data_IF_026385638423
#
_entry.id   IF_026385638423
#
_cell.length_a   1.000
_cell.length_b   1.000
_cell.length_c   1.000
_cell.angle_alpha   90.00
_cell.angle_beta   90.00
_cell.angle_gamma   90.00
#
_symmetry.space_group_name_H-M   'P 1'
#
loop_
_entity.id
_entity.type
_entity.pdbx_description
1 polymer ?
#
# COMPACT_ATOMS: atom_id res chain seq x y z
N UNK A 1 16.68 -0.36 -23.93
CA UNK A 1 16.03 -1.38 -23.64
C UNK A 1 15.37 -2.50 -24.61
N UNK A 2 15.02 -3.77 -24.22
CA UNK A 2 14.64 -4.98 -24.63
C UNK A 2 13.50 -5.13 -23.77
N UNK A 3 12.42 -5.63 -23.69
CA UNK A 3 11.30 -6.40 -22.77
C UNK A 3 10.67 -7.23 -23.55
N UNK A 4 10.49 -8.37 -22.79
CA UNK A 4 9.77 -9.68 -23.50
C UNK A 4 8.40 -9.38 -22.55
N UNK A 5 7.19 -9.51 -22.40
CA UNK A 5 6.20 -9.97 -21.77
C UNK A 5 5.92 -11.31 -21.91
N UNK A 6 5.69 -12.37 -21.26
CA UNK A 6 4.79 -13.43 -21.35
C UNK A 6 3.80 -13.86 -20.01
N UNK A 7 2.43 -13.79 -20.17
CA UNK A 7 1.49 -14.07 -20.28
C UNK A 7 1.48 -15.58 -18.92
N UNK A 8 1.71 -15.53 -17.95
CA UNK A 8 1.73 -17.12 -17.36
C UNK A 8 0.28 -17.44 -17.25
N UNK A 9 -0.61 -16.43 -16.35
CA UNK A 9 -2.45 -16.46 -15.75
C UNK A 9 -2.95 -15.89 -16.33
N UNK A 10 -4.15 -15.50 -16.36
CA UNK A 10 -4.75 -14.69 -16.11
C UNK A 10 -4.77 -13.24 -15.37
N UNK A 11 -3.66 -13.65 -14.31
CA UNK A 11 -3.74 -12.51 -13.41
C UNK A 11 -2.66 -12.55 -13.03
N UNK A 12 -1.48 -13.14 -13.57
CA UNK A 12 0.17 -13.27 -13.44
C UNK A 12 0.78 -13.15 -14.64
N UNK A 13 2.18 -12.31 -14.82
CA UNK A 13 3.01 -11.99 -16.29
C UNK A 13 3.94 -11.93 -15.56
N UNK A 14 5.20 -12.59 -16.61
CA UNK A 14 6.59 -12.50 -16.36
C UNK A 14 7.06 -11.28 -17.34
N UNK A 15 8.04 -10.82 -17.13
CA UNK A 15 8.64 -9.45 -17.59
C UNK A 15 10.02 -9.91 -17.96
N UNK A 16 10.38 -10.44 -19.07
CA UNK A 16 12.05 -10.06 -19.67
C UNK A 16 12.73 -8.79 -19.80
N UNK A 17 13.32 -8.49 -18.95
CA UNK A 17 14.17 -7.00 -19.10
C UNK A 17 15.52 -7.02 -19.32
N UNK A 18 16.16 -6.75 -21.00
CA UNK A 18 17.44 -6.40 -20.85
C UNK A 18 17.94 -4.87 -20.77
N UNK A 19 18.61 -4.43 -19.92
CA UNK A 19 18.86 -3.20 -20.00
C UNK A 19 20.86 -2.80 -20.44
N UNK A 20 20.92 -2.62 -21.79
CA UNK A 20 22.00 -2.09 -22.31
C UNK A 20 23.28 -1.81 -21.33
N UNK A 21 24.47 -1.53 -21.43
CA UNK A 21 25.27 -1.12 -20.24
C UNK A 21 25.19 0.69 -20.66
N UNK A 22 25.10 1.51 -21.49
CA UNK A 22 25.13 2.22 -21.84
C UNK A 22 23.56 3.11 -21.35
N UNK A 23 22.99 2.52 -21.44
CA UNK A 23 21.70 3.24 -20.54
C UNK A 23 21.95 2.95 -19.39
N UNK A 24 22.49 2.39 -18.72
CA UNK A 24 23.02 2.11 -17.26
C UNK A 24 24.21 3.17 -16.29
N UNK A 25 24.80 3.53 -17.66
CA UNK A 25 26.03 5.08 -17.20
C UNK A 25 25.48 5.96 -16.12
N UNK A 26 24.49 6.41 -16.45
CA UNK A 26 23.77 7.39 -15.48
C UNK A 26 23.38 6.79 -14.02
N UNK A 27 23.21 5.21 -13.67
CA UNK A 27 23.07 4.47 -12.84
C UNK A 27 24.20 4.23 -12.28
N UNK A 28 25.65 4.25 -12.84
CA UNK A 28 26.88 3.91 -12.54
C UNK A 28 27.24 5.49 -11.55
N UNK A 29 27.22 6.49 -12.50
CA UNK A 29 27.57 7.66 -11.87
C UNK A 29 26.92 7.95 -9.71
N UNK A 30 25.33 7.74 -10.65
CA UNK A 30 24.60 7.94 -9.05
C UNK A 30 25.46 6.73 -8.08
N UNK A 31 25.42 5.55 -8.68
CA UNK A 31 25.66 4.36 -7.36
C UNK A 31 27.67 5.00 -6.58
N UNK A 32 28.38 5.59 -7.85
CA UNK A 32 29.65 5.95 -7.39
C UNK A 32 29.38 7.05 -6.45
N UNK A 33 28.52 7.97 -6.52
CA UNK A 33 28.34 9.12 -5.20
C UNK A 33 27.48 9.01 -4.29
N UNK A 34 26.71 7.76 -4.29
CA UNK A 34 25.78 6.84 -3.08
C UNK A 34 27.21 6.59 -2.44
N UNK A 35 28.06 5.48 -2.58
CA UNK A 35 28.90 4.39 -2.06
C UNK A 35 30.28 5.45 -1.48
N UNK A 36 30.77 6.31 -2.46
CA UNK A 36 31.49 7.47 -2.28
C UNK A 36 31.15 8.36 -0.81
N UNK A 37 29.76 8.66 -0.44
CA UNK A 37 28.86 9.56 0.95
C UNK A 37 28.81 8.81 1.83
N UNK A 38 29.00 7.29 1.39
CA UNK A 38 28.49 6.88 2.66
C UNK A 38 30.43 6.45 3.05
N UNK A 39 30.67 5.87 2.63
CA UNK A 39 32.63 5.49 2.87
C UNK A 39 33.57 6.58 3.17
N UNK A 40 34.48 6.28 3.91
CA UNK A 40 35.57 6.80 4.53
C UNK A 40 36.72 6.59 3.75
N UNK A 41 37.11 7.21 2.99
CA UNK A 41 38.98 6.55 2.35
C UNK A 41 39.97 7.70 2.92
N UNK A 42 40.83 7.30 3.87
CA UNK A 42 42.05 8.32 3.69
C UNK A 42 42.82 9.52 2.97
N UNK A 43 42.83 10.63 3.16
CA UNK A 43 43.33 11.29 1.78
C UNK A 43 41.93 11.87 0.82
N UNK A 44 41.10 11.69 1.34
CA UNK A 44 39.44 12.27 0.42
C UNK A 44 38.68 12.55 1.02
N UNK A 45 37.82 13.47 0.95
CA UNK A 45 37.04 14.58 1.25
C UNK A 45 35.58 13.20 1.44
N UNK A 46 34.94 13.22 2.32
CA UNK A 46 33.55 12.26 2.17
C UNK A 46 32.64 13.19 1.20
N UNK A 47 32.06 12.17 0.03
CA UNK A 47 31.27 12.29 -1.63
C UNK A 47 32.37 12.83 -2.51
N UNK A 48 33.55 13.21 -2.01
CA UNK A 48 34.36 13.49 -3.29
C UNK A 48 35.57 12.29 -3.65
N UNK A 49 35.01 11.23 -3.56
CA UNK A 49 36.25 10.39 -3.67
C UNK A 49 36.46 9.86 -5.35
N UNK A 50 36.69 10.21 -6.20
CA UNK A 50 37.25 9.47 -7.41
C UNK A 50 36.82 7.93 -7.62
N UNK A 51 36.27 7.53 -8.81
CA UNK A 51 35.57 6.00 -9.12
C UNK A 51 36.40 5.49 -9.21
N UNK A 52 37.77 5.35 -9.80
CA UNK A 52 38.84 4.78 -9.55
C UNK A 52 39.15 4.10 -8.44
N UNK A 53 39.45 4.88 -7.82
CA UNK A 53 39.63 4.53 -5.69
C UNK A 53 38.41 3.94 -5.38
N UNK A 54 37.56 4.14 -5.47
CA UNK A 54 36.57 3.34 -5.44
C UNK A 54 36.35 2.09 -5.52
N UNK A 55 36.49 1.42 -7.01
CA UNK A 55 36.57 0.29 -7.67
C UNK A 55 38.20 -0.50 -6.66
N UNK A 56 38.91 0.39 -6.39
CA UNK A 56 39.85 -0.51 -5.98
C UNK A 56 39.88 -0.89 -4.73
N UNK A 57 39.09 -0.06 -3.99
CA UNK A 57 39.16 -0.47 -2.42
C UNK A 57 37.84 -1.38 -2.31
N UNK A 58 36.78 -0.86 -2.67
CA UNK A 58 35.64 -2.08 -2.50
C UNK A 58 35.32 -2.92 -3.61
N UNK A 59 36.02 -3.16 -4.70
CA UNK A 59 36.09 -3.99 -6.10
C UNK A 59 35.07 -3.10 -7.01
N UNK A 60 34.78 -3.59 -8.06
CA UNK A 60 33.71 -3.39 -8.99
C UNK A 60 32.67 -4.30 -8.28
N UNK A 61 31.94 -5.38 -8.21
CA UNK A 61 30.62 -6.01 -7.59
C UNK A 61 30.10 -5.13 -6.89
N UNK A 62 31.00 -4.33 -5.87
CA UNK A 62 29.95 -3.47 -4.71
C UNK A 62 29.17 -2.51 -5.27
N UNK A 63 30.15 -2.09 -6.77
CA UNK A 63 29.44 -1.27 -7.27
C UNK A 63 28.24 -1.77 -7.87
N UNK A 64 28.40 -3.12 -8.75
CA UNK A 64 27.41 -3.47 -9.91
C UNK A 64 26.42 -3.79 -8.86
N UNK A 65 26.36 -4.21 -7.77
CA UNK A 65 25.19 -4.59 -6.46
C UNK A 65 24.36 -3.19 -6.84
N UNK A 66 24.91 -2.08 -6.33
CA UNK A 66 24.63 -0.87 -5.99
C UNK A 66 23.56 -0.09 -7.29
N UNK A 67 24.07 -0.47 -8.23
CA UNK A 67 23.49 0.10 -9.80
C UNK A 67 22.56 -0.98 -10.14
N UNK A 68 22.55 -2.03 -9.66
CA UNK A 68 21.58 -3.05 -9.95
C UNK A 68 20.16 -2.90 -8.63
N UNK A 69 20.32 -2.16 -7.55
CA UNK A 69 19.34 -1.66 -6.72
C UNK A 69 19.02 -0.38 -7.26
N UNK A 70 19.40 0.14 -8.02
CA UNK A 70 18.56 1.36 -8.59
C UNK A 70 18.42 1.50 -9.78
N UNK A 71 19.09 0.70 -10.58
CA UNK A 71 18.43 0.69 -11.79
C UNK A 71 17.45 -0.41 -12.49
N UNK A 72 17.31 -1.17 -11.34
CA UNK A 72 15.52 -2.59 -12.25
C UNK A 72 14.61 -2.05 -11.36
N UNK A 73 14.20 -1.27 -10.39
CA UNK A 73 13.38 -0.85 -10.21
C UNK A 73 12.92 0.06 -11.38
N UNK A 74 13.39 1.17 -12.12
CA UNK A 74 13.20 2.13 -12.41
C UNK A 74 12.97 1.55 -14.03
N UNK A 75 13.73 0.49 -14.36
CA UNK A 75 13.89 -0.18 -15.74
C UNK A 75 12.11 -1.09 -15.58
N UNK A 76 12.29 -1.58 -14.57
CA UNK A 76 10.86 -2.24 -14.21
C UNK A 76 9.14 -1.61 -14.93
N UNK A 77 9.99 -0.42 -13.93
CA UNK A 77 8.88 0.71 -14.15
C UNK A 77 8.50 1.35 -15.51
N UNK A 78 9.47 1.74 -15.98
CA UNK A 78 9.45 1.97 -17.45
C UNK A 78 8.54 1.05 -18.25
N UNK A 79 9.22 -0.59 -18.36
CA UNK A 79 8.49 -1.69 -18.91
C UNK A 79 7.09 -1.75 -19.33
N UNK A 80 6.44 -1.63 -17.69
CA UNK A 80 5.39 -1.79 -17.15
C UNK A 80 4.23 -0.62 -17.78
N UNK A 81 4.88 0.49 -18.00
CA UNK A 81 4.44 1.95 -18.62
C UNK A 81 4.06 1.26 -20.20
N UNK A 82 5.36 1.06 -20.52
CA UNK A 82 5.43 0.57 -22.16
C UNK A 82 4.32 -0.38 -22.30
N UNK A 83 4.38 -1.56 -21.52
CA UNK A 83 3.36 -2.18 -21.75
C UNK A 83 1.50 -2.00 -21.44
N UNK A 84 1.91 -0.99 -21.09
CA UNK A 84 0.37 -0.60 -20.53
C UNK A 84 -0.64 -1.40 -19.40
N UNK A 85 0.20 -2.40 -18.46
CA UNK A 85 0.04 -3.06 -17.58
C UNK A 85 -0.54 -2.80 -16.39
N UNK A 86 -1.90 -3.05 -15.97
CA UNK A 86 -1.71 -2.57 -14.85
C UNK A 86 -1.36 -3.60 -13.40
N UNK A 87 0.02 -3.65 -12.99
CA UNK A 87 -0.48 -4.70 -11.71
C UNK A 87 -0.69 -3.93 -10.39
N UNK A 88 -0.76 -5.37 -10.04
CA UNK A 88 -1.27 -5.46 -7.94
C UNK A 88 -0.22 -6.09 -7.32
N UNK A 89 0.30 -5.22 -6.32
CA UNK A 89 1.07 -5.76 -5.72
C UNK A 89 2.69 -5.73 -5.96
N UNK A 90 3.42 -5.86 -5.39
CA UNK A 90 4.79 -5.88 -5.37
C UNK A 90 5.08 -7.07 -6.16
N UNK A 91 6.10 -6.93 -7.52
CA UNK A 91 7.16 -8.01 -8.22
C UNK A 91 7.57 -8.89 -7.65
N UNK A 92 8.00 -9.67 -7.59
CA UNK A 92 9.04 -10.79 -7.47
C UNK A 92 10.35 -10.54 -8.81
N UNK A 93 11.22 -10.64 -7.97
CA UNK A 93 12.08 -9.93 -9.16
C UNK A 93 13.80 -10.53 -9.23
N UNK A 94 13.93 -11.42 -10.20
CA UNK A 94 15.50 -12.24 -10.55
C UNK A 94 16.68 -11.65 -11.02
N UNK A 95 17.19 -11.50 -11.11
CA UNK A 95 18.26 -10.95 -11.85
C UNK A 95 18.81 -11.93 -12.03
N UNK A 96 18.65 -12.41 -13.74
CA UNK A 96 19.09 -13.55 -14.70
C UNK A 96 20.65 -13.29 -15.36
N UNK A 97 20.78 -12.44 -15.24
CA UNK A 97 22.82 -12.15 -16.13
C UNK A 97 23.10 -10.91 -15.72
N UNK A 98 24.71 -10.62 -14.93
CA UNK A 98 25.09 -9.35 -15.09
C UNK A 98 26.10 -9.69 -15.61
N UNK A 99 26.34 -8.95 -16.90
CA UNK A 99 27.14 -8.74 -17.55
C UNK A 99 27.95 -7.39 -17.49
N UNK A 100 28.90 -7.24 -16.83
CA UNK A 100 29.93 -5.61 -16.75
C UNK A 100 30.58 -5.10 -17.69
N UNK A 101 29.76 -4.10 -18.60
CA UNK A 101 30.56 -3.21 -19.87
C UNK A 101 29.63 -4.18 -21.42
N UNK A 102 28.38 -5.30 -20.62
CA UNK A 102 28.07 -5.70 -21.74
C UNK A 102 25.80 -5.09 -21.42
N UNK A 103 25.52 -6.23 -20.58
CA UNK A 103 24.17 -5.63 -20.14
C UNK A 103 23.98 -6.38 -18.75
N UNK A 104 23.19 -5.50 -17.83
CA UNK A 104 21.83 -6.30 -17.17
C UNK A 104 20.64 -6.68 -17.93
N UNK A 105 20.37 -8.20 -17.21
CA UNK A 105 18.97 -8.95 -17.51
C UNK A 105 18.61 -9.41 -15.98
N UNK A 106 17.03 -8.80 -16.27
CA UNK A 106 16.34 -9.72 -14.79
C UNK A 106 15.17 -10.36 -15.38
N UNK A 107 14.44 -11.17 -14.56
CA UNK A 107 13.31 -11.21 -14.79
C UNK A 107 12.14 -10.59 -13.47
N UNK A 108 10.79 -10.17 -13.81
CA UNK A 108 10.03 -10.04 -12.93
C UNK A 108 8.67 -10.40 -13.18
N UNK A 109 8.24 -11.53 -12.09
CA UNK A 109 6.75 -11.69 -12.40
C UNK A 109 5.80 -10.75 -11.39
N UNK A 110 4.90 -10.59 -11.67
CA UNK A 110 4.00 -9.77 -11.06
C UNK A 110 1.81 -9.98 -11.51
N UNK A 111 1.85 -9.56 -10.01
CA UNK A 111 0.30 -9.66 -10.38
C UNK A 111 -0.04 -9.13 -10.94
N UNK A 112 -0.94 -9.03 -12.44
CA UNK A 112 -2.01 -8.04 -12.84
C UNK A 112 -3.37 -7.90 -12.95
N UNK A 113 -4.58 -6.97 -13.14
CA UNK A 113 -5.71 -6.50 -13.00
C UNK A 113 -6.11 -7.98 -14.56
N UNK A 114 -6.92 -8.50 -14.00
CA UNK A 114 -7.04 -9.67 -15.22
C UNK A 114 -8.13 -8.89 -15.83
N UNK A 115 -8.06 -9.23 -17.19
CA UNK A 115 -9.00 -8.57 -18.34
C UNK A 115 -10.42 -9.73 -17.96
N UNK A 116 -11.72 -9.16 -17.71
CA UNK A 116 -12.87 -9.99 -18.19
C UNK A 116 -13.92 -9.10 -18.72
N UNK A 117 -14.43 -9.71 -19.26
CA UNK A 117 -15.94 -9.79 -20.10
C UNK A 117 -17.36 -9.64 -19.12
N UNK A 118 -17.66 -7.90 -18.81
CA UNK A 118 -19.06 -8.28 -18.48
C UNK A 118 -20.35 -9.60 -18.62
N UNK A 119 -20.90 -10.25 -17.76
CA UNK A 119 -21.99 -10.75 -18.80
C UNK A 119 -23.26 -9.27 -18.84
N UNK A 120 -24.09 -9.70 -19.84
CA UNK A 120 -25.70 -8.90 -19.62
C UNK A 120 -26.21 -8.68 -18.35
N UNK A 121 -26.01 -7.84 -17.67
CA UNK A 121 -26.84 -7.31 -16.35
C UNK A 121 -28.06 -7.02 -16.68
N UNK A 122 -28.49 -6.60 -17.61
CA UNK A 122 -29.31 -5.79 -18.01
C UNK A 122 -30.60 -6.70 -17.92
N UNK A 123 -30.79 -7.56 -17.50
CA UNK A 123 -31.98 -9.08 -17.47
C UNK A 123 -31.66 -9.30 -15.96
N UNK A 124 -30.90 -8.38 -14.85
CA UNK A 124 -31.08 -8.67 -13.50
C UNK A 124 -32.51 -8.00 -12.97
N UNK A 125 -33.32 -9.08 -12.57
CA UNK A 125 -34.62 -8.31 -11.48
C UNK A 125 -33.46 -8.23 -10.23
N UNK A 126 -33.49 -6.29 -9.51
CA UNK A 126 -33.58 -6.34 -8.20
C UNK A 126 -34.68 -5.92 -7.48
N UNK A 127 -35.36 -6.58 -6.21
CA UNK A 127 -36.26 -6.01 -5.29
C UNK A 127 -35.99 -4.72 -4.78
N UNK A 128 -36.34 -3.65 -4.79
CA UNK A 128 -36.28 -2.67 -3.68
C UNK A 128 -37.16 -2.16 -3.17
N UNK A 129 -37.50 -2.33 -1.72
CA UNK A 129 -38.41 -2.16 -0.88
C UNK A 129 -38.95 -1.13 -1.02
N UNK A 130 -40.01 -0.72 -0.96
CA UNK A 130 -40.77 0.60 -1.50
C UNK A 130 -40.10 1.50 0.56
N UNK A 131 -39.58 2.60 0.69
CA UNK A 131 -39.41 3.38 1.57
C UNK A 131 -40.30 4.41 1.23
N UNK A 132 -41.59 3.91 2.46
CA UNK A 132 -42.17 5.13 2.68
C UNK A 132 -42.12 5.26 3.81
N UNK A 133 -41.92 6.58 4.51
CA UNK A 133 -41.83 7.19 5.50
C UNK A 133 -43.60 7.81 5.63
N UNK A 134 -43.67 7.51 6.88
CA UNK A 134 -45.01 7.50 7.60
C UNK A 134 -44.88 8.70 8.54
N UNK A 135 -46.54 9.40 8.91
CA UNK A 135 -46.28 10.58 9.74
C UNK A 135 -46.11 10.18 10.99
N UNK A 136 -46.10 8.90 11.61
CA UNK A 136 -45.69 8.38 12.85
C UNK A 136 -44.40 8.06 12.73
N UNK A 137 -43.46 7.74 12.17
CA UNK A 137 -41.81 7.36 11.85
C UNK A 137 -41.55 8.87 12.12
N UNK A 138 -42.14 10.13 11.33
CA UNK A 138 -41.50 11.44 12.08
C UNK A 138 -42.05 11.89 13.10
N UNK A 139 -43.13 11.31 13.81
CA UNK A 139 -43.67 12.11 14.87
C UNK A 139 -42.48 11.11 15.68
N UNK A 140 -42.33 10.01 15.88
CA UNK A 140 -41.42 9.34 16.75
C UNK A 140 -39.83 9.65 16.94
N UNK A 141 -39.38 10.11 15.74
CA UNK A 141 -38.17 11.23 15.72
C UNK A 141 -38.06 12.59 16.00
N UNK A 142 -39.38 13.54 15.43
CA UNK A 142 -39.48 14.53 16.32
C UNK A 142 -39.28 14.69 17.91
N UNK A 143 -40.24 13.58 18.50
CA UNK A 143 -40.24 13.38 19.57
C UNK A 143 -38.81 12.76 20.43
N UNK A 144 -38.34 12.07 19.94
CA UNK A 144 -36.48 11.56 20.31
C UNK A 144 -36.13 12.51 20.15
N UNK A 145 -36.41 13.65 19.03
CA UNK A 145 -34.98 15.03 19.00
C UNK A 145 -35.16 15.92 20.20
N UNK A 146 -36.92 15.50 20.49
CA UNK A 146 -37.24 16.86 21.71
C UNK A 146 -36.63 16.11 22.99
N UNK A 147 -37.08 14.61 23.35
CA UNK A 147 -36.38 13.98 24.23
C UNK A 147 -34.60 14.32 24.42
N UNK A 148 -33.93 14.02 23.44
CA UNK A 148 -32.51 14.57 23.41
C UNK A 148 -32.06 15.94 24.17
N UNK A 149 -33.17 17.07 23.63
CA UNK A 149 -32.70 18.62 24.08
C UNK A 149 -33.46 19.09 25.12
N UNK A 150 -34.27 18.13 25.37
CA UNK A 150 -35.14 18.83 26.79
C UNK A 150 -33.98 18.79 27.93
N UNK A 151 -34.72 19.82 28.81
CA UNK A 151 -33.97 20.38 29.74
C UNK A 151 -34.65 19.50 31.51
N UNK A 152 -33.96 19.21 31.70
CA UNK A 152 -34.31 17.81 33.08
C UNK A 152 -34.34 19.27 34.15
N UNK A 153 -35.80 18.74 34.79
CA UNK A 153 -36.77 19.36 35.89
C UNK A 153 -36.30 18.59 36.90
N UNK A 154 -35.98 18.48 38.28
CA UNK A 154 -35.77 18.48 39.09
C UNK A 154 -37.48 17.48 39.94
N UNK A 155 -37.97 16.67 40.52
CA UNK A 155 -39.63 16.34 41.15
C UNK A 155 -39.18 15.20 41.85
N UNK A 156 -39.90 16.04 42.80
CA UNK A 156 -40.60 14.94 44.28
C UNK A 156 -41.16 14.37 44.46
N UNK A 157 -41.81 13.30 43.30
CA UNK A 157 -42.53 12.08 43.68
C UNK A 157 -41.91 10.68 42.85
N UNK A 158 -42.51 9.89 43.37
CA UNK A 158 -42.32 8.22 42.76
C UNK A 158 -41.85 8.78 41.07
N UNK A 159 -41.48 7.76 41.08
CA UNK A 159 -40.58 7.43 39.45
C UNK A 159 -41.71 7.01 38.44
N UNK A 160 -41.54 7.70 37.42
CA UNK A 160 -42.64 7.09 36.70
C UNK A 160 -42.36 7.00 34.85
N UNK A 161 -42.66 6.30 34.14
CA UNK A 161 -41.88 5.80 32.61
C UNK A 161 -41.68 7.35 31.99
N UNK A 162 -40.56 7.92 31.48
CA UNK A 162 -40.33 8.97 30.65
C UNK A 162 -39.27 10.09 31.97
N UNK A 163 -39.44 9.25 33.04
CA UNK A 163 -38.34 10.24 34.17
C UNK A 163 -36.80 9.77 33.75
N UNK A 164 -36.51 10.65 33.98
CA UNK A 164 -34.63 10.60 33.99
C UNK A 164 -34.33 10.32 35.13
N UNK A 165 -33.77 8.86 35.71
CA UNK A 165 -33.46 8.75 36.91
C UNK A 165 -31.28 8.59 36.39
N UNK A 166 -30.75 9.35 37.51
CA UNK A 166 -29.59 9.14 37.83
C UNK A 166 -29.41 8.16 38.93
N UNK A 167 -28.76 7.17 39.04
CA UNK A 167 -28.24 6.10 39.88
C UNK A 167 -27.05 6.10 39.75
N UNK A 168 -26.76 5.35 40.53
CA UNK A 168 -25.46 4.31 40.83
C UNK A 168 -25.39 2.61 40.87
N UNK A 169 -24.91 2.07 40.36
CA UNK A 169 -24.90 0.84 40.40
C UNK A 169 -23.84 0.21 40.62
N UNK A 170 -24.12 -0.93 41.55
CA UNK A 170 -22.95 -1.98 41.70
C UNK A 170 -23.41 -3.42 41.46
N UNK A 171 -22.22 -3.78 40.79
CA UNK A 171 -22.77 -5.69 40.41
C UNK A 171 -21.71 -6.46 40.88
N UNK A 172 -22.53 -7.69 41.12
CA UNK A 172 -21.87 -8.73 41.66
C UNK A 172 -22.07 -9.93 41.77
N UNK A 173 -21.23 -10.91 41.44
CA UNK A 173 -20.69 -12.37 41.07
C UNK A 173 -20.71 -13.29 42.37
N UNK A 174 -22.11 -13.41 43.15
CA UNK A 174 -22.02 -13.94 44.61
C UNK A 174 -21.31 -13.08 45.69
N UNK A 175 -20.39 -13.23 46.00
CA UNK A 175 -19.94 -11.92 47.10
C UNK A 175 -18.53 -11.26 46.42
N UNK A 176 -18.57 -11.15 45.19
CA UNK A 176 -17.42 -10.29 44.50
C UNK A 176 -17.91 -9.63 43.65
N UNK A 177 -17.39 -8.55 43.76
CA UNK A 177 -17.69 -7.26 42.62
C UNK A 177 -17.14 -7.19 41.32
N UNK A 178 -17.77 -7.37 40.68
CA UNK A 178 -17.70 -7.06 38.94
C UNK A 178 -17.04 -5.99 38.95
N UNK A 179 -15.83 -5.18 38.85
CA UNK A 179 -14.94 -4.54 38.25
C UNK A 179 -15.62 -3.62 36.94
N UNK A 180 -15.34 -3.03 36.66
CA UNK A 180 -15.56 -1.82 35.62
C UNK A 180 -17.64 -2.24 34.62
N UNK A 181 -18.33 -2.29 35.67
CA UNK A 181 -19.87 -2.38 35.60
C UNK A 181 -20.49 -0.70 35.30
N UNK A 182 -19.57 0.69 34.96
CA UNK A 182 -19.98 1.42 35.38
C UNK A 182 -18.80 2.08 34.10
#
# INVERSE_FOLDING_TARGET
MKHDLETLSPTRIRLTIEVPFDELQGSFDAAYKRIGSQVTIPGFRKGKVPARVIDQRFGRGAVLEEVVNEAVPAAFESAIREAGVSILGRPDIEVTDIADGDKLAFTAEVDIRPEFELPDYRGIAVSVDDAAVSDDDVAAEVDRLRAMFGSLTLVDRASADGDVLLVDIEGFNGDNPIDDLT
#
